data_IF_398791594871
#
_entry.id   IF_398791594871
#
_cell.length_a   1.000
_cell.length_b   1.000
_cell.length_c   1.000
_cell.angle_alpha   90.00
_cell.angle_beta   90.00
_cell.angle_gamma   90.00
#
_symmetry.space_group_name_H-M   'P 1'
#
loop_
_entity.id
_entity.type
_entity.pdbx_description
1 polymer ?
#
# COMPACT_ATOMS: atom_id res chain seq x y z
N UNK A 1 -6.44 -10.75 -1.85
CA UNK A 1 -5.41 -10.79 -1.42
C UNK A 1 -3.96 -11.13 -2.01
N UNK A 2 -2.69 -9.85 -2.19
CA UNK A 2 -1.81 -10.43 -3.12
C UNK A 2 -0.51 -10.07 -2.42
N UNK A 3 0.60 -10.88 -3.04
CA UNK A 3 1.77 -10.15 -2.58
C UNK A 3 2.74 -9.22 -3.21
N UNK A 4 3.28 -8.37 -2.74
CA UNK A 4 4.34 -7.60 -3.18
C UNK A 4 5.72 -7.32 -2.25
N UNK A 5 6.34 -7.10 -3.52
CA UNK A 5 8.22 -7.09 -2.94
C UNK A 5 8.42 -5.44 -3.07
N UNK A 6 8.40 -4.34 -1.89
CA UNK A 6 9.29 -3.20 -2.21
C UNK A 6 10.48 -3.08 -1.31
N UNK A 7 11.41 -2.55 -2.39
CA UNK A 7 12.72 -2.10 -1.44
C UNK A 7 12.15 -0.68 -0.80
N UNK A 8 13.10 -1.30 0.52
CA UNK A 8 13.03 -0.36 1.40
C UNK A 8 13.56 1.10 1.38
N UNK A 9 13.36 2.23 1.18
CA UNK A 9 13.78 3.15 0.68
C UNK A 9 15.21 3.91 1.83
N UNK A 10 14.98 3.72 3.22
CA UNK A 10 16.20 4.30 4.29
C UNK A 10 17.04 2.56 4.41
N UNK A 11 16.89 1.64 4.27
CA UNK A 11 17.74 0.72 4.55
C UNK A 11 18.02 -0.39 3.57
N UNK A 12 16.97 0.25 2.24
CA UNK A 12 17.47 -1.28 1.07
C UNK A 12 16.63 -2.05 1.02
N UNK A 13 16.60 -2.57 2.19
CA UNK A 13 15.86 -3.95 2.47
C UNK A 13 14.89 -4.54 1.01
N UNK A 14 14.83 -5.57 1.20
CA UNK A 14 13.71 -5.76 0.62
C UNK A 14 12.51 -6.63 1.37
N UNK A 15 11.53 -5.75 1.51
CA UNK A 15 9.95 -6.29 2.40
C UNK A 15 9.10 -7.01 1.11
N UNK A 16 8.68 -8.28 1.59
CA UNK A 16 7.68 -8.97 0.86
C UNK A 16 6.07 -8.86 1.72
N UNK A 17 5.31 -8.07 1.27
CA UNK A 17 3.77 -7.52 1.90
C UNK A 17 2.82 -7.99 1.06
N UNK A 18 1.68 -8.29 2.02
CA UNK A 18 0.92 -8.93 1.31
C UNK A 18 -0.41 -7.65 0.73
N UNK A 19 -0.70 -6.97 0.36
CA UNK A 19 -1.88 -6.00 -0.07
C UNK A 19 -3.32 -7.02 -0.34
N UNK A 20 -4.29 -6.34 0.63
CA UNK A 20 -5.88 -6.54 -0.12
C UNK A 20 -6.38 -5.36 -0.08
N UNK A 21 -7.18 -5.42 -1.06
CA UNK A 21 -8.56 -4.04 -1.61
C UNK A 21 -9.06 -3.93 -0.03
N UNK A 22 -9.60 -2.46 0.83
CA UNK A 22 -10.39 -2.51 1.62
C UNK A 22 -10.83 -1.52 1.61
N UNK A 23 -12.16 -1.05 2.01
CA UNK A 23 -12.96 -0.04 1.97
C UNK A 23 -12.77 0.58 3.37
N UNK A 24 -12.43 1.98 3.57
CA UNK A 24 -12.09 2.49 4.79
C UNK A 24 -12.56 3.45 4.41
N UNK A 25 -14.07 3.59 5.80
CA UNK A 25 -15.04 4.88 5.50
C UNK A 25 -15.70 5.01 4.22
N UNK A 26 -15.76 4.23 3.37
CA UNK A 26 -15.81 4.63 2.06
C UNK A 26 -15.45 5.01 1.05
N UNK A 27 -14.03 5.26 1.37
CA UNK A 27 -12.97 5.31 0.22
C UNK A 27 -12.71 3.70 -0.32
N UNK A 28 -12.14 3.64 -0.96
CA UNK A 28 -11.38 2.48 -1.87
C UNK A 28 -9.81 3.07 -1.34
N UNK A 29 -9.00 1.86 -0.74
CA UNK A 29 -7.66 1.04 -0.35
C UNK A 29 -7.27 0.23 -0.28
N UNK A 30 -6.04 -0.18 0.38
CA UNK A 30 -5.19 -1.18 0.49
C UNK A 30 -4.85 -1.42 2.24
N UNK A 31 -4.86 -2.60 2.59
CA UNK A 31 -4.41 -3.40 3.84
C UNK A 31 -3.46 -3.69 3.33
N UNK A 32 -2.32 -3.05 4.22
CA UNK A 32 -1.25 -3.58 3.89
C UNK A 32 -0.23 -4.45 4.79
N UNK A 33 -0.54 -5.51 5.19
CA UNK A 33 0.41 -6.67 6.08
C UNK A 33 1.72 -7.30 6.31
N UNK A 34 2.05 -6.59 6.65
CA UNK A 34 3.79 -6.78 6.95
C UNK A 34 4.10 -8.50 7.66
N UNK A 35 5.24 -8.88 7.39
CA UNK A 35 5.67 -10.14 7.57
C UNK A 35 6.02 -10.57 8.90
N UNK A 36 5.82 -9.70 10.10
CA UNK A 36 5.76 -9.66 11.32
C UNK A 36 3.78 -9.73 11.55
N UNK A 37 3.13 -9.86 10.85
CA UNK A 37 2.01 -9.68 10.75
C UNK A 37 1.01 -8.31 11.54
N UNK A 38 1.63 -7.07 11.22
CA UNK A 38 1.18 -6.25 11.40
C UNK A 38 0.52 -5.83 10.80
N UNK A 39 -0.36 -4.37 10.60
CA UNK A 39 -0.57 -4.11 9.23
C UNK A 39 -1.45 -2.19 9.21
N UNK A 40 -1.48 -1.84 8.30
CA UNK A 40 -2.27 -0.71 8.28
C UNK A 40 -2.79 -0.47 6.61
N UNK A 41 -3.63 0.76 6.68
CA UNK A 41 -4.33 1.17 5.25
C UNK A 41 -3.40 2.38 4.43
N UNK A 42 -3.37 2.22 3.37
CA UNK A 42 -3.33 3.22 2.34
C UNK A 42 -4.36 3.36 1.62
N UNK A 43 -4.42 4.69 1.44
CA UNK A 43 -5.74 5.58 0.02
C UNK A 43 -4.61 6.25 -0.63
N UNK A 44 -5.15 6.21 -1.68
CA UNK A 44 -4.47 7.20 -2.65
C UNK A 44 -5.57 8.58 -3.29
N UNK A 45 -4.67 9.46 -1.92
CA UNK A 45 -5.60 11.14 -2.59
C UNK A 45 -4.81 12.44 -3.31
N UNK A 46 -5.93 12.31 -4.16
CA UNK A 46 -4.67 13.75 -4.97
C UNK A 46 -3.70 13.12 -5.55
N UNK A 47 -3.34 11.72 -6.07
CA UNK A 47 -2.27 11.20 -6.76
C UNK A 47 -1.05 10.72 -5.72
N UNK A 48 -1.52 10.82 -4.43
CA UNK A 48 -0.27 10.41 -3.59
C UNK A 48 -0.78 9.58 -2.70
N UNK A 49 0.09 8.56 -2.55
CA UNK A 49 -0.75 7.62 -1.58
C UNK A 49 -0.18 7.91 -0.01
N UNK A 50 -1.30 7.62 0.65
CA UNK A 50 -0.61 8.25 2.21
C UNK A 50 -1.54 6.66 3.49
N UNK A 51 -0.77 7.08 4.36
CA UNK A 51 -1.56 6.17 5.93
C UNK A 51 -2.52 6.40 6.00
N UNK A 52 -3.46 5.74 6.52
CA UNK A 52 -4.34 6.73 7.64
C UNK A 52 -4.70 6.29 8.80
N UNK A 53 -4.46 4.92 9.43
CA UNK A 53 -4.33 4.70 10.57
C UNK A 53 -3.50 4.14 11.25
N UNK A 54 -1.64 4.76 10.64
CA UNK A 54 -0.88 4.18 11.68
C UNK A 54 0.19 5.34 10.86
N UNK A 55 1.22 5.48 11.81
CA UNK A 55 2.32 6.55 11.24
C UNK A 55 3.57 5.35 10.24
N UNK A 56 3.40 5.66 8.93
CA UNK A 56 4.19 5.05 8.05
C UNK A 56 4.71 6.06 7.75
N UNK A 57 6.72 5.78 7.14
CA UNK A 57 7.55 6.43 6.87
C UNK A 57 6.63 7.04 4.92
N UNK A 58 6.63 8.63 4.88
CA UNK A 58 6.16 8.74 3.69
C UNK A 58 6.71 7.76 2.13
N UNK A 59 8.03 7.92 2.09
CA UNK A 59 8.70 7.24 1.20
C UNK A 59 8.42 5.97 0.87
N UNK A 60 8.06 4.94 2.26
CA UNK A 60 7.51 3.28 1.71
C UNK A 60 6.36 3.44 1.73
N UNK A 61 5.49 4.17 2.12
CA UNK A 61 4.15 4.20 1.35
C UNK A 61 4.05 4.52 -0.14
N UNK A 62 5.06 5.46 -0.73
CA UNK A 62 5.11 5.71 -2.16
C UNK A 62 5.80 4.60 -2.78
N UNK A 63 6.48 3.78 -1.89
CA UNK A 63 6.92 2.57 -2.96
C UNK A 63 6.35 1.31 -3.24
N UNK A 64 5.95 1.23 -2.05
CA UNK A 64 4.46 -0.03 -1.97
C UNK A 64 3.19 1.08 -3.16
N UNK A 65 2.96 2.16 -2.90
CA UNK A 65 1.53 2.52 -4.32
C UNK A 65 2.13 2.73 -5.30
N UNK A 66 3.65 2.13 -5.63
CA UNK A 66 4.27 2.27 -7.05
C UNK A 66 4.48 0.92 -7.63
N UNK A 67 4.57 -0.40 -6.27
CA UNK A 67 3.97 -1.57 -6.65
C UNK A 67 3.03 -1.67 -7.28
N UNK A 68 2.17 -1.45 -6.77
CA UNK A 68 0.04 -1.44 -6.90
C UNK A 68 -0.04 -0.58 -7.79
N UNK A 69 -0.03 -0.16 -8.63
CA UNK A 69 -0.41 1.00 -9.46
C UNK A 69 -0.09 0.15 -10.71
N UNK A 70 0.52 -0.58 -11.20
CA UNK A 70 -0.07 -1.69 -12.48
C UNK A 70 -1.74 -2.18 -12.60
N UNK A 71 -2.38 -2.18 -11.11
CA UNK A 71 -3.17 -2.93 -10.65
C UNK A 71 -4.44 -2.00 -10.23
N UNK A 72 -4.03 -0.75 -9.69
CA UNK A 72 -5.56 0.26 -9.00
C UNK A 72 -6.18 0.69 -10.19
N UNK A 73 -5.43 0.70 -11.90
CA UNK A 73 -6.00 0.82 -13.01
C UNK A 73 -7.06 0.26 -14.05
N UNK A 74 -6.80 -1.10 -13.53
CA UNK A 74 -7.78 -1.73 -13.87
C UNK A 74 -9.32 -2.37 -13.06
N UNK A 75 -9.46 -1.63 -12.16
CA UNK A 75 -10.34 -1.88 -11.12
C UNK A 75 -11.62 -0.62 -11.12
N UNK A 76 -10.73 0.68 -11.89
CA UNK A 76 -11.69 1.61 -12.01
C UNK A 76 -12.48 1.70 -13.51
N UNK A 77 -12.20 0.30 -14.24
CA UNK A 77 -12.66 0.64 -15.59
C UNK A 77 -14.02 -0.83 -15.74
N UNK A 78 -14.18 -1.07 -14.57
CA UNK A 78 -15.31 -2.21 -14.39
C UNK A 78 -16.36 -2.02 -14.11
#
# INVERSE_FOLDING_TARGET
>A
MRRIKVKEPITGEQLSLLAQPEDYNGEQGWRIITPDKDSFVILEKEGAWQVVDDEIHPDIISAIGNALRPYARYNSLS
#
